data_IF_978238221087
#
_entry.id   IF_978238221087
#
_cell.length_a   1.000
_cell.length_b   1.000
_cell.length_c   1.000
_cell.angle_alpha   90.00
_cell.angle_beta   90.00
_cell.angle_gamma   90.00
#
_symmetry.space_group_name_H-M   'P 1'
#
loop_
_entity.id
_entity.type
_entity.pdbx_description
1 polymer ?
#
# COMPACT_ATOMS: atom_id res chain seq x y z
N UNK A 1 20.82 -32.95 -2.19
CA UNK A 1 19.55 -33.41 -2.90
C UNK A 1 18.70 -32.95 -1.50
N UNK A 2 18.24 -31.41 -1.53
CA UNK A 2 17.37 -30.57 -0.25
C UNK A 2 15.95 -31.04 -1.57
N UNK A 3 15.13 -31.41 -1.10
CA UNK A 3 13.54 -31.88 -1.81
C UNK A 3 12.64 -30.54 -0.83
N UNK A 4 12.83 -30.02 -2.09
CA UNK A 4 11.62 -28.48 -1.99
C UNK A 4 10.40 -28.94 -0.87
N UNK A 5 10.08 -28.47 0.24
CA UNK A 5 8.75 -28.50 0.93
C UNK A 5 7.61 -28.18 -0.32
N UNK A 6 6.77 -29.42 -0.28
CA UNK A 6 5.41 -29.24 -1.27
C UNK A 6 4.65 -28.67 -0.18
N UNK A 7 4.07 -27.58 -0.66
CA UNK A 7 3.43 -26.61 -0.47
C UNK A 7 1.43 -27.12 -0.21
N UNK A 8 1.02 -27.71 1.59
CA UNK A 8 0.06 -28.58 1.36
C UNK A 8 -1.17 -27.50 1.24
N UNK A 9 -1.99 -28.20 -0.02
CA UNK A 9 -3.04 -27.71 -0.36
C UNK A 9 -4.12 -28.30 0.64
N UNK A 10 -4.89 -27.57 1.61
CA UNK A 10 -6.00 -27.79 2.40
C UNK A 10 -7.01 -27.27 1.67
N UNK A 11 -7.85 -28.67 1.51
CA UNK A 11 -9.43 -28.38 0.90
C UNK A 11 -10.03 -28.10 2.61
N UNK A 12 -10.88 -27.60 2.59
CA UNK A 12 -11.87 -27.61 3.76
C UNK A 12 -13.37 -26.70 2.53
N UNK A 13 -13.78 -27.98 2.17
CA UNK A 13 -14.94 -27.69 1.28
C UNK A 13 -14.79 -26.06 0.23
N UNK A 14 -14.50 -26.09 -0.71
CA UNK A 14 -14.66 -24.86 -1.89
C UNK A 14 -13.99 -23.97 -1.82
N UNK A 15 -13.34 -23.75 -0.55
CA UNK A 15 -12.19 -22.97 -0.39
C UNK A 15 -10.75 -22.74 -0.87
N UNK A 16 -10.58 -22.21 -1.31
CA UNK A 16 -8.80 -21.93 -2.17
C UNK A 16 -8.02 -21.41 -1.15
N UNK A 17 -7.11 -21.82 -0.39
CA UNK A 17 -6.66 -21.19 0.12
C UNK A 17 -4.79 -21.89 -0.01
N UNK A 18 -3.87 -20.86 0.25
CA UNK A 18 -2.34 -20.79 0.27
C UNK A 18 -1.99 -20.15 1.62
N UNK A 19 -1.36 -21.15 2.14
CA UNK A 19 -0.49 -21.33 3.14
C UNK A 19 0.54 -21.76 3.47
N UNK A 20 1.43 -20.72 3.53
CA UNK A 20 2.83 -20.87 3.68
C UNK A 20 3.69 -20.17 4.65
N UNK A 21 4.78 -20.60 4.98
CA UNK A 21 5.76 -19.38 6.23
C UNK A 21 5.22 -18.25 5.91
N UNK A 22 6.14 -17.21 4.89
CA UNK A 22 5.41 -15.98 4.35
C UNK A 22 4.70 -15.23 3.76
N UNK A 23 3.84 -16.29 3.12
CA UNK A 23 2.42 -15.69 2.05
C UNK A 23 1.28 -16.76 2.41
N UNK A 24 -0.09 -15.94 2.75
CA UNK A 24 -1.22 -16.28 2.94
C UNK A 24 -1.92 -15.94 1.96
N UNK A 25 -2.33 -16.82 1.06
CA UNK A 25 -3.61 -16.11 0.25
C UNK A 25 -5.00 -17.11 0.24
N UNK A 26 -6.05 -15.88 0.43
CA UNK A 26 -7.02 -16.62 0.73
C UNK A 26 -8.17 -16.11 -0.85
N UNK A 27 -8.94 -16.90 -0.76
CA UNK A 27 -9.88 -16.69 -1.53
C UNK A 27 -11.40 -16.65 -1.22
N UNK A 28 -12.00 -15.54 -1.25
CA UNK A 28 -13.34 -15.61 -0.42
C UNK A 28 -13.57 -14.04 -0.15
N UNK A 29 -14.49 -13.20 0.52
CA UNK A 29 -15.17 -12.20 1.00
C UNK A 29 -14.40 -11.58 2.00
N UNK A 30 -13.67 -10.35 1.86
CA UNK A 30 -12.87 -9.92 2.77
C UNK A 30 -13.07 -9.48 3.98
N UNK A 31 -14.27 -9.12 4.18
CA UNK A 31 -15.19 -8.96 5.42
C UNK A 31 -15.42 -10.02 6.52
N UNK A 32 -15.69 -11.19 5.59
CA UNK A 32 -15.90 -12.37 6.26
C UNK A 32 -14.42 -13.24 6.86
N UNK A 33 -13.40 -13.02 5.63
CA UNK A 33 -11.92 -13.59 5.72
C UNK A 33 -11.36 -12.96 6.70
N UNK A 34 -11.19 -11.04 7.12
CA UNK A 34 -10.41 -10.75 7.96
C UNK A 34 -10.68 -11.39 9.55
N UNK A 35 -12.20 -11.98 9.50
CA UNK A 35 -12.38 -12.35 10.98
C UNK A 35 -11.58 -13.19 11.46
N UNK A 36 -11.18 -14.18 10.16
CA UNK A 36 -10.45 -15.20 10.97
C UNK A 36 -8.94 -14.87 11.22
N UNK A 37 -8.19 -13.57 11.07
CA UNK A 37 -6.84 -12.91 11.00
C UNK A 37 -7.24 -12.39 12.38
N UNK A 38 -6.05 -13.05 13.00
CA UNK A 38 -5.69 -12.78 14.79
C UNK A 38 -5.52 -11.52 15.13
N UNK A 39 -6.01 -10.20 16.26
CA UNK A 39 -6.11 -9.50 16.96
C UNK A 39 -4.75 -9.10 16.52
N UNK A 40 -4.49 -7.52 16.47
CA UNK A 40 -3.41 -6.87 16.26
C UNK A 40 -1.92 -8.01 15.61
N UNK A 41 -2.40 -8.31 14.81
CA UNK A 41 -1.46 -9.48 14.18
C UNK A 41 -0.57 -8.67 12.93
N UNK A 42 -1.19 -7.74 12.47
CA UNK A 42 -1.15 -7.32 11.22
C UNK A 42 -0.02 -5.78 11.51
N UNK A 43 0.87 -6.05 10.54
CA UNK A 43 1.92 -4.63 11.05
C UNK A 43 1.66 -3.48 9.82
N UNK A 44 1.22 -3.69 8.52
CA UNK A 44 0.50 -2.61 7.86
C UNK A 44 -0.21 -3.58 6.78
N UNK A 45 -1.31 -2.57 6.64
CA UNK A 45 -2.52 -2.74 5.59
C UNK A 45 -1.97 -1.50 4.36
N UNK A 46 -1.88 -2.40 2.82
CA UNK A 46 -1.72 -1.51 2.13
C UNK A 46 -2.68 -2.06 1.13
N UNK A 47 -3.83 -1.24 0.81
CA UNK A 47 -4.85 -1.57 -0.21
C UNK A 47 -5.75 -0.87 -1.46
N UNK A 48 -6.04 -1.04 -2.59
CA UNK A 48 -6.64 -0.66 -3.68
C UNK A 48 -7.77 -1.13 -3.39
N UNK A 49 -8.69 -0.21 -2.60
CA UNK A 49 -10.01 -0.54 -2.36
C UNK A 49 -11.25 -0.78 -3.85
N UNK A 50 -12.47 -1.42 -3.64
CA UNK A 50 -12.98 -0.44 -5.17
C UNK A 50 -13.48 0.60 -4.87
N UNK A 51 -13.30 1.85 -5.79
CA UNK A 51 -13.80 3.21 -5.55
C UNK A 51 -15.38 3.78 -6.45
N UNK A 52 -16.33 2.12 -7.00
CA UNK A 52 -17.54 2.27 -7.98
C UNK A 52 -17.86 2.93 -8.82
N UNK A 53 -16.29 3.44 -9.62
CA UNK A 53 -16.22 4.44 -10.94
C UNK A 53 -16.29 3.89 -12.35
N UNK A 54 -15.90 2.14 -12.15
CA UNK A 54 -16.31 1.34 -13.37
C UNK A 54 -17.03 0.11 -13.50
N UNK A 55 -18.10 0.16 -12.46
CA UNK A 55 -18.81 -0.78 -12.68
C UNK A 55 -20.65 -0.06 -13.55
N UNK A 56 -20.67 1.18 -13.35
CA UNK A 56 -21.36 1.88 -14.18
C UNK A 56 -21.48 1.72 -15.82
N UNK A 57 -22.32 1.09 -16.22
CA UNK A 57 -22.67 0.44 -17.67
C UNK A 57 -21.59 -0.90 -18.09
N UNK A 58 -20.81 -1.12 -17.13
CA UNK A 58 -19.29 -2.24 -18.00
C UNK A 58 -19.62 -3.29 -16.95
N UNK A 59 -20.49 -4.21 -17.75
CA UNK A 59 -20.81 -6.18 -17.12
C UNK A 59 -19.46 -6.63 -16.65
N UNK A 60 -18.28 -6.30 -16.74
CA UNK A 60 -17.08 -6.63 -16.82
C UNK A 60 -16.41 -6.46 -15.35
N UNK A 61 -17.27 -4.94 -14.96
CA UNK A 61 -16.75 -4.54 -13.82
C UNK A 61 -17.66 -4.61 -12.51
N UNK A 62 -18.57 -5.69 -12.33
CA UNK A 62 -18.91 -5.34 -11.21
C UNK A 62 -18.51 -5.94 -9.53
N UNK A 63 -17.11 -6.32 -9.87
CA UNK A 63 -16.45 -6.19 -8.92
C UNK A 63 -16.10 -4.92 -7.65
N UNK A 64 -16.18 -3.72 -8.86
CA UNK A 64 -16.11 -2.45 -8.45
C UNK A 64 -17.32 -1.59 -7.72
N UNK A 65 -17.49 -2.49 -6.49
CA UNK A 65 -18.21 -2.00 -5.61
C UNK A 65 -18.22 -1.03 -3.86
N UNK A 66 -17.83 -0.36 -3.38
CA UNK A 66 -17.40 0.30 -1.84
C UNK A 66 -17.81 -1.17 -1.28
N UNK A 67 -16.65 -1.34 -0.91
CA UNK A 67 -16.97 -2.08 0.61
C UNK A 67 -17.38 -1.34 1.82
N UNK A 68 -18.46 -1.42 2.29
CA UNK A 68 -18.62 -0.50 3.32
C UNK A 68 -17.95 -0.53 4.67
N UNK A 69 -17.83 0.75 5.02
CA UNK A 69 -16.82 1.49 5.28
C UNK A 69 -16.99 0.94 7.33
N UNK A 70 -17.72 0.48 7.79
CA UNK A 70 -18.12 0.89 9.33
C UNK A 70 -17.35 -0.31 9.61
N UNK A 71 -17.68 -2.04 9.07
CA UNK A 71 -17.63 -3.58 9.24
C UNK A 71 -16.05 -3.57 8.88
N UNK A 72 -15.53 -2.43 7.40
CA UNK A 72 -14.30 -2.75 7.09
C UNK A 72 -13.16 -2.07 8.40
N UNK A 73 -13.43 -0.80 9.09
CA UNK A 73 -13.06 0.02 9.88
C UNK A 73 -12.73 -0.90 11.29
N UNK A 74 -14.20 -1.65 11.39
CA UNK A 74 -14.17 -2.51 12.23
C UNK A 74 -13.16 -3.96 12.43
N UNK A 75 -12.70 -4.51 11.41
CA UNK A 75 -11.53 -5.59 11.28
C UNK A 75 -10.73 -4.84 10.96
N UNK A 76 -10.05 -3.74 10.27
CA UNK A 76 -8.66 -3.10 10.28
C UNK A 76 -8.38 -2.67 11.59
N UNK A 77 -9.05 -1.95 12.42
CA UNK A 77 -8.62 -1.82 14.01
C UNK A 77 -8.35 -2.70 14.81
N UNK A 78 -8.99 -3.85 14.69
CA UNK A 78 -8.99 -5.31 15.18
C UNK A 78 -7.75 -5.68 14.93
N UNK A 79 -7.21 -6.20 13.68
CA UNK A 79 -6.16 -6.82 13.62
C UNK A 79 -4.95 -6.06 12.94
N UNK A 80 -4.67 -4.68 13.03
CA UNK A 80 -3.46 -3.97 12.97
C UNK A 80 -3.27 -3.99 14.21
N UNK A 81 -1.81 -3.88 14.38
CA UNK A 81 -0.62 -3.43 15.99
C UNK A 81 -1.00 -2.14 15.91
N UNK A 82 -0.80 -1.64 17.09
CA UNK A 82 -0.67 0.34 17.49
C UNK A 82 -0.03 0.77 16.86
N UNK A 83 1.19 0.34 16.55
CA UNK A 83 2.25 0.90 15.83
C UNK A 83 2.08 0.58 14.05
N UNK A 84 1.18 0.08 13.42
CA UNK A 84 0.29 -0.45 12.48
C UNK A 84 0.43 0.65 11.84
N UNK A 85 0.43 0.41 10.22
CA UNK A 85 0.19 1.73 9.40
C UNK A 85 -1.28 1.04 8.42
N UNK A 86 -2.29 1.66 8.31
CA UNK A 86 -2.91 1.56 7.52
C UNK A 86 -3.03 2.80 5.54
N UNK A 87 -2.51 2.19 4.92
CA UNK A 87 -2.32 2.88 3.90
C UNK A 87 -3.42 2.60 2.15
N UNK A 88 -3.95 3.28 2.19
CA UNK A 88 -5.39 2.85 1.04
C UNK A 88 -5.26 3.71 0.17
N UNK A 89 -5.34 3.41 -1.33
CA UNK A 89 -5.06 3.89 -2.54
C UNK A 89 -6.58 4.73 -2.87
N UNK A 90 -6.66 5.50 -3.55
CA UNK A 90 -8.25 6.75 -3.10
C UNK A 90 -8.04 7.45 -4.72
N UNK A 91 -8.83 8.03 -5.08
CA UNK A 91 -9.37 9.21 -6.20
C UNK A 91 -10.39 10.26 -6.03
N UNK A 92 -10.82 11.09 -6.04
CA UNK A 92 -11.53 12.21 -6.26
C UNK A 92 -12.29 12.44 -5.35
N UNK A 93 -13.79 11.68 -5.06
CA UNK A 93 -15.02 11.99 -4.09
C UNK A 93 -14.77 10.54 -3.21
N UNK A 94 -14.06 9.87 -3.96
CA UNK A 94 -13.87 8.39 -2.71
C UNK A 94 -12.80 8.86 -2.01
N UNK A 95 -11.52 9.64 -2.56
CA UNK A 95 -10.90 9.65 -1.05
C UNK A 95 -11.62 10.77 -0.10
N UNK A 96 -12.16 11.94 -0.39
CA UNK A 96 -12.85 12.43 0.73
C UNK A 96 -13.78 11.43 1.60
N UNK A 97 -14.37 10.44 0.99
CA UNK A 97 -15.07 10.03 1.86
C UNK A 97 -14.93 8.63 2.41
N UNK A 98 -13.35 8.42 1.82
CA UNK A 98 -12.42 7.59 2.83
C UNK A 98 -11.87 7.99 3.90
N UNK A 99 -11.17 9.23 3.86
CA UNK A 99 -10.90 10.16 5.18
C UNK A 99 -12.01 10.37 6.12
N UNK A 100 -12.98 10.71 5.77
CA UNK A 100 -14.66 11.07 6.74
C UNK A 100 -14.57 9.79 6.98
N UNK A 101 -14.53 8.87 6.29
CA UNK A 101 -15.21 7.67 7.05
C UNK A 101 -14.38 7.11 8.54
N UNK A 102 -13.12 7.34 8.89
CA UNK A 102 -12.54 7.40 9.96
C UNK A 102 -11.53 8.52 10.32
N UNK A 103 -11.80 10.02 10.56
CA UNK A 103 -11.27 10.90 10.57
C UNK A 103 -9.65 10.72 12.10
N UNK A 104 -10.37 9.97 12.56
CA UNK A 104 -9.87 9.91 14.07
C UNK A 104 -8.37 9.30 13.78
N UNK A 105 -8.65 8.52 13.02
CA UNK A 105 -7.17 7.68 12.50
C UNK A 105 -6.56 8.26 11.44
N UNK A 106 -6.82 8.98 10.03
CA UNK A 106 -6.71 9.72 9.34
C UNK A 106 -5.52 10.36 9.46
N UNK A 107 -4.57 10.82 9.09
CA UNK A 107 -3.47 11.46 9.29
C UNK A 107 -2.80 12.35 8.39
N UNK A 108 -2.51 11.77 7.30
CA UNK A 108 -2.19 13.02 5.86
C UNK A 108 -2.68 12.06 4.67
N UNK A 109 -2.34 12.57 3.60
CA UNK A 109 -2.04 11.58 2.33
C UNK A 109 -1.06 11.93 1.66
N UNK A 110 -0.93 10.91 0.79
CA UNK A 110 0.54 10.99 0.00
C UNK A 110 -0.11 11.45 -1.82
N UNK A 111 0.69 11.93 -2.63
CA UNK A 111 0.51 12.04 -3.95
C UNK A 111 1.35 10.78 -4.74
N UNK A 112 0.46 9.92 -5.49
CA UNK A 112 1.09 9.15 -6.28
C UNK A 112 0.97 10.23 -7.83
N UNK A 113 2.16 10.60 -7.86
CA UNK A 113 2.42 11.09 -9.27
C UNK A 113 3.05 9.46 -10.58
N UNK A 114 1.69 9.45 -11.91
CA UNK A 114 2.04 8.11 -12.38
C UNK A 114 3.28 8.53 -13.52
N UNK A 115 3.47 9.53 -13.48
CA UNK A 115 4.20 9.84 -14.58
C UNK A 115 4.07 10.47 -15.87
N UNK A 116 3.04 9.26 -16.62
CA UNK A 116 1.84 9.24 -17.38
C UNK A 116 0.74 9.43 -17.15
N UNK A 117 0.14 10.38 -18.31
CA UNK A 117 -1.50 10.67 -17.98
C UNK A 117 -2.14 9.55 -18.10
N UNK A 118 -3.30 9.67 -17.78
CA UNK A 118 -4.57 8.83 -17.96
C UNK A 118 -5.90 9.58 -18.50
N UNK A 119 -7.32 9.30 -18.87
CA UNK A 119 -8.57 10.14 -19.46
C UNK A 119 -8.06 10.90 -20.41
N UNK A 120 -7.55 10.02 -21.34
CA UNK A 120 -7.34 11.07 -23.18
C UNK A 120 -8.48 11.81 -23.26
N UNK A 121 -9.63 10.76 -23.17
CA UNK A 121 -10.94 10.72 -23.83
C UNK A 121 -11.91 12.01 -23.51
N UNK A 122 -10.91 12.64 -22.42
CA UNK A 122 -11.69 13.67 -21.80
C UNK A 122 -10.83 15.15 -21.89
N UNK A 123 -9.66 14.70 -22.74
CA UNK A 123 -8.45 15.86 -22.98
C UNK A 123 -8.91 17.49 -23.40
N UNK A 124 -10.20 17.30 -24.12
CA UNK A 124 -10.46 18.45 -24.65
C UNK A 124 -12.00 19.18 -23.42
N UNK A 125 -11.98 18.85 -22.48
CA UNK A 125 -13.12 18.50 -20.95
C UNK A 125 -12.52 19.00 -20.03
N UNK A 126 -11.61 18.57 -19.64
CA UNK A 126 -10.76 19.08 -18.49
C UNK A 126 -9.09 18.23 -18.39
N UNK A 127 -8.58 18.92 -17.50
CA UNK A 127 -6.78 18.62 -17.59
C UNK A 127 -6.86 16.79 -17.82
N UNK A 128 -5.71 16.36 -18.02
CA UNK A 128 -5.52 14.93 -17.91
C UNK A 128 -5.03 14.16 -16.66
N UNK A 129 -5.33 13.28 -15.68
CA UNK A 129 -5.66 12.92 -14.87
C UNK A 129 -3.90 11.98 -14.82
N UNK A 130 -2.81 12.58 -13.70
CA UNK A 130 -1.81 12.40 -13.57
C UNK A 130 -0.94 11.45 -12.35
N UNK A 131 -2.14 11.73 -11.21
CA UNK A 131 -1.86 11.12 -9.69
C UNK A 131 -2.97 10.35 -9.35
N UNK A 132 -3.16 9.78 -8.42
CA UNK A 132 -4.13 9.27 -7.57
C UNK A 132 -3.38 9.59 -5.92
N UNK A 133 -4.55 9.54 -4.59
CA UNK A 133 -4.71 9.90 -3.61
C UNK A 133 -3.99 8.57 -2.84
N UNK A 134 -2.72 8.58 -1.83
CA UNK A 134 -2.97 7.58 -0.95
C UNK A 134 -2.95 7.67 0.71
N UNK A 135 -4.12 7.85 0.71
CA UNK A 135 -4.46 8.05 2.41
C UNK A 135 -3.37 6.90 3.38
N UNK A 136 -2.60 7.80 4.54
CA UNK A 136 -2.56 7.29 5.74
C UNK A 136 -2.88 7.56 6.71
N UNK A 137 -3.18 6.24 7.51
CA UNK A 137 -3.95 5.95 8.44
C UNK A 137 -3.28 5.55 9.93
N UNK A 138 -3.38 5.74 11.31
CA UNK A 138 -2.84 4.92 12.16
C UNK A 138 -3.25 5.06 13.78
N UNK A 139 -3.38 4.23 14.46
CA UNK A 139 -3.57 4.90 15.91
C UNK A 139 -2.27 5.25 16.64
N UNK A 140 -1.20 5.02 16.82
CA UNK A 140 -0.05 5.58 17.33
C UNK A 140 0.70 5.72 16.80
N UNK A 141 2.04 6.37 16.69
CA UNK A 141 2.98 6.46 15.29
C UNK A 141 3.48 4.84 14.93
N UNK A 142 3.34 5.12 13.71
CA UNK A 142 3.82 3.48 13.38
C UNK A 142 5.28 3.47 13.13
N UNK A 143 6.30 2.53 12.40
CA UNK A 143 7.09 2.17 11.77
C UNK A 143 7.19 3.17 10.57
N UNK A 144 8.07 3.84 10.75
CA UNK A 144 8.39 4.77 9.68
C UNK A 144 9.96 4.93 9.26
N UNK A 145 10.32 4.42 7.53
CA UNK A 145 11.62 4.48 7.63
C UNK A 145 11.75 5.44 6.47
N UNK A 146 12.13 6.85 6.71
CA UNK A 146 12.17 7.72 5.38
C UNK A 146 12.85 6.97 4.23
N UNK A 147 12.72 7.13 3.14
CA UNK A 147 13.40 6.33 1.36
C UNK A 147 13.90 7.72 1.34
N UNK A 148 15.06 7.68 1.59
CA UNK A 148 16.42 8.99 1.51
C UNK A 148 16.42 9.03 -0.35
N UNK A 149 15.94 10.52 -0.98
CA UNK A 149 16.63 10.51 -1.88
C UNK A 149 18.02 11.30 -1.93
N UNK A 150 18.99 10.05 -2.74
CA UNK A 150 20.05 10.79 -3.31
C UNK A 150 20.24 12.51 -3.99
N UNK A 151 20.78 12.89 -3.77
CA UNK A 151 20.95 14.20 -3.93
C UNK A 151 22.34 14.97 -4.05
N UNK A 152 22.79 16.37 -4.77
CA UNK A 152 23.76 17.42 -4.62
C UNK A 152 24.23 17.61 -3.33
N UNK A 153 25.19 17.50 -2.52
CA UNK A 153 26.12 17.93 -1.02
C UNK A 153 25.46 19.55 -1.42
N UNK A 154 24.35 19.34 -0.06
CA UNK A 154 23.94 20.68 0.57
C UNK A 154 23.76 20.51 1.56
N UNK A 155 23.97 22.03 2.59
CA UNK A 155 23.74 21.94 3.91
C UNK A 155 22.81 21.91 4.48
N UNK A 156 22.43 20.79 5.28
CA UNK A 156 21.31 20.05 6.25
C UNK A 156 21.34 20.96 7.05
N UNK A 157 20.36 21.73 7.95
CA UNK A 157 20.20 22.80 9.08
C UNK A 157 19.00 22.03 9.91
N UNK A 158 18.95 21.26 10.75
CA UNK A 158 18.00 20.54 11.36
C UNK A 158 17.51 22.06 12.20
N UNK A 159 16.90 22.67 12.13
CA UNK A 159 15.95 23.66 12.85
C UNK A 159 17.22 24.84 13.18
N UNK A 160 18.17 25.31 12.23
CA UNK A 160 18.22 27.37 12.57
C UNK A 160 16.76 27.70 12.11
N UNK A 161 15.88 27.18 12.97
CA UNK A 161 14.64 28.12 13.38
C UNK A 161 15.32 29.11 14.12
N UNK A 162 15.46 30.45 13.23
CA UNK A 162 16.28 31.36 13.97
C UNK A 162 16.06 31.79 15.82
N UNK A 163 16.44 31.00 16.28
CA UNK A 163 16.56 31.09 17.98
C UNK A 163 17.07 32.57 17.99
N UNK A 164 17.83 33.66 17.63
CA UNK A 164 17.53 35.05 17.93
C UNK A 164 16.38 35.49 17.57
N UNK A 165 15.29 34.88 17.62
CA UNK A 165 14.05 35.89 17.61
C UNK A 165 13.15 34.69 17.43
N UNK A 166 13.12 34.16 18.81
CA UNK A 166 11.73 33.45 19.55
C UNK A 166 10.15 33.88 19.09
N UNK A 167 10.29 35.60 18.96
CA UNK A 167 8.98 35.77 18.35
C UNK A 167 8.19 35.21 17.01
N UNK A 168 9.09 34.89 16.23
CA UNK A 168 9.08 34.50 14.84
C UNK A 168 8.51 33.51 14.79
N UNK A 169 8.66 32.96 15.50
CA UNK A 169 8.42 31.21 15.36
C UNK A 169 7.38 30.09 16.77
N UNK A 170 6.53 31.24 16.63
CA UNK A 170 5.32 30.85 17.78
C UNK A 170 4.13 29.38 17.47
N UNK A 171 4.39 29.23 16.00
CA UNK A 171 3.17 28.31 15.68
C UNK A 171 4.21 27.01 15.35
N UNK A 172 5.57 26.70 15.69
CA UNK A 172 6.57 25.66 16.02
C UNK A 172 7.26 24.98 17.15
N UNK A 173 6.57 25.72 18.33
CA UNK A 173 6.91 25.30 19.62
C UNK A 173 8.46 25.53 19.82
N UNK A 174 9.07 24.96 20.99
CA UNK A 174 10.67 24.50 21.33
C UNK A 174 11.77 24.02 20.30
N UNK A 175 12.67 24.19 19.23
CA UNK A 175 13.39 23.57 18.82
C UNK A 175 15.03 23.22 19.19
N UNK A 176 15.36 21.95 19.60
CA UNK A 176 16.45 21.52 20.08
C UNK A 176 17.61 22.09 18.75
N UNK A 177 18.84 22.83 18.94
CA UNK A 177 20.06 23.15 17.63
C UNK A 177 20.49 22.17 17.75
N UNK A 178 20.88 21.32 16.25
CA UNK A 178 21.24 20.33 16.07
C UNK A 178 22.37 21.18 15.05
N UNK A 179 23.80 20.50 14.99
CA UNK A 179 24.67 21.22 14.22
C UNK A 179 24.06 20.76 12.70
N UNK A 180 25.11 21.64 12.39
CA UNK A 180 25.10 21.90 10.56
C UNK A 180 25.71 20.56 9.92
N UNK A 181 25.03 20.18 8.80
CA UNK A 181 25.85 18.88 8.16
C UNK A 181 26.39 18.95 7.19
N UNK A 182 26.75 18.47 6.16
CA UNK A 182 26.85 18.56 4.51
C UNK A 182 25.94 17.11 4.84
N UNK A 183 24.77 16.82 3.70
CA UNK A 183 23.87 15.78 3.44
C UNK A 183 23.86 15.73 1.63
N UNK A 184 24.22 14.76 1.59
CA UNK A 184 23.92 14.17 -0.46
C UNK A 184 22.67 13.68 -0.15
N UNK A 185 21.83 13.74 0.71
CA UNK A 185 20.33 12.97 0.30
C UNK A 185 19.14 14.38 1.13
N UNK A 186 18.51 13.59 0.99
CA UNK A 186 16.74 14.51 1.04
C UNK A 186 15.77 13.66 1.36
N UNK A 187 14.78 14.07 2.31
CA UNK A 187 13.90 13.11 3.01
C UNK A 187 13.03 13.16 1.80
N UNK A 188 12.03 12.51 1.75
CA UNK A 188 11.48 12.12 1.46
C UNK A 188 10.04 13.42 1.01
N UNK A 189 8.92 13.49 -0.02
CA UNK A 189 8.15 14.28 -0.05
C UNK A 189 7.22 13.71 -0.31
N UNK A 190 5.73 14.09 -0.15
CA UNK A 190 4.05 13.76 -0.05
C UNK A 190 4.09 13.34 -1.42
N UNK A 191 4.45 13.78 -2.38
CA UNK A 191 4.21 13.66 -3.44
C UNK A 191 5.66 12.51 -3.98
N UNK A 192 5.32 11.78 -4.56
CA UNK A 192 5.52 10.18 -4.80
C UNK A 192 5.96 9.83 -6.52
N UNK A 193 6.88 10.37 -6.99
CA UNK A 193 6.84 10.40 -8.63
C UNK A 193 7.47 8.71 -8.77
N UNK A 194 6.79 7.87 -9.07
CA UNK A 194 6.78 7.08 -9.95
C UNK A 194 5.88 5.75 -10.89
N UNK A 195 6.57 6.06 -11.75
CA UNK A 195 6.04 5.49 -13.64
C UNK A 195 5.16 4.32 -13.11
N UNK A 196 3.85 4.34 -13.76
CA UNK A 196 2.87 3.40 -13.93
C UNK A 196 3.59 2.17 -15.01
N UNK A 197 3.46 0.95 -14.09
CA UNK A 197 4.49 -0.05 -14.97
C UNK A 197 3.43 -0.21 -16.34
N UNK A 198 4.14 -0.52 -17.78
CA UNK A 198 3.70 -0.40 -19.01
C UNK A 198 4.08 -1.84 -19.83
N UNK A 199 4.89 -2.91 -19.40
CA UNK A 199 5.49 -3.80 -20.07
C UNK A 199 3.92 -4.38 -20.68
N UNK A 200 4.68 -4.38 -21.99
CA UNK A 200 3.86 -5.49 -22.69
C UNK A 200 3.45 -6.95 -22.28
N UNK A 201 2.40 -7.42 -21.91
CA UNK A 201 2.23 -8.69 -21.39
C UNK A 201 2.29 -8.86 -19.63
N UNK A 202 2.29 -7.63 -19.35
CA UNK A 202 2.66 -7.81 -17.52
C UNK A 202 1.35 -6.91 -17.14
N UNK A 203 0.00 -6.67 -17.96
CA UNK A 203 -1.22 -6.05 -17.70
C UNK A 203 -1.96 -7.42 -17.14
N UNK A 204 -2.53 -7.50 -16.33
CA UNK A 204 -2.90 -8.82 -15.51
C UNK A 204 -4.12 -8.38 -14.92
N UNK A 205 -4.45 -7.19 -14.68
CA UNK A 205 -5.51 -6.24 -13.87
C UNK A 205 -5.73 -4.68 -14.67
N UNK A 206 -6.80 -4.32 -15.14
CA UNK A 206 -6.72 -3.02 -15.25
C UNK A 206 -6.73 -1.96 -14.37
N UNK A 207 -6.40 -2.19 -12.98
CA UNK A 207 -6.03 -0.90 -11.75
C UNK A 207 -4.77 -1.13 -11.72
N UNK A 208 -3.92 -2.22 -12.05
CA UNK A 208 -2.81 -2.71 -11.30
C UNK A 208 -2.11 -1.91 -11.01
N UNK A 209 -1.88 -1.61 -9.92
CA UNK A 209 -0.52 -0.57 -9.07
C UNK A 209 0.96 -1.24 -9.37
N UNK A 210 1.76 -0.54 -9.49
CA UNK A 210 3.11 -0.59 -9.92
C UNK A 210 4.05 -1.12 -8.70
N UNK A 211 4.19 -2.01 -8.32
CA UNK A 211 5.14 -3.10 -8.05
C UNK A 211 5.99 -2.17 -6.78
N UNK A 212 6.67 -1.66 -7.49
CA UNK A 212 7.98 -0.18 -7.28
C UNK A 212 7.51 0.59 -6.21
N UNK A 213 5.92 1.38 -6.46
CA UNK A 213 5.18 1.75 -5.30
C UNK A 213 5.07 1.30 -4.72
N UNK A 214 4.08 0.25 -4.30
CA UNK A 214 4.12 -1.05 -3.54
C UNK A 214 5.48 -1.23 -2.48
N UNK A 215 6.14 -1.56 -3.46
CA UNK A 215 7.73 -1.68 -2.30
C UNK A 215 8.12 -0.65 -1.73
N UNK A 216 8.17 0.89 -2.36
CA UNK A 216 8.59 1.85 -1.65
C UNK A 216 7.60 2.15 -0.14
N UNK A 217 6.20 1.94 -0.84
CA UNK A 217 5.14 2.14 0.88
C UNK A 217 5.95 0.96 1.95
N UNK A 218 5.78 -0.18 1.74
CA UNK A 218 6.12 -1.39 2.56
C UNK A 218 7.44 -0.84 2.87
N UNK A 219 8.66 -0.56 2.15
CA UNK A 219 9.76 -0.04 3.10
C UNK A 219 9.50 0.68 4.22
N UNK A 220 8.57 2.05 3.52
CA UNK A 220 8.35 3.11 4.26
C UNK A 220 7.83 3.01 5.94
N UNK A 221 7.12 1.74 5.83
CA UNK A 221 5.77 1.89 7.18
C UNK A 221 5.95 0.19 7.81
N UNK A 222 7.10 -0.76 7.29
CA UNK A 222 7.53 -1.90 7.90
C UNK A 222 8.93 -1.90 7.74
N UNK A 223 9.13 -2.61 8.57
CA UNK A 223 10.15 -3.45 8.90
C UNK A 223 10.35 -5.00 7.99
N UNK A 224 11.57 -5.35 7.75
CA UNK A 224 11.88 -6.90 7.04
C UNK A 224 11.28 -8.45 8.50
N UNK A 225 10.65 -8.79 7.26
CA UNK A 225 9.77 -10.04 8.46
C UNK A 225 8.51 -9.46 9.32
N UNK A 226 8.01 -8.58 8.91
CA UNK A 226 6.90 -8.08 9.63
C UNK A 226 5.53 -8.43 8.60
N UNK A 227 4.40 -8.37 8.70
CA UNK A 227 3.44 -8.70 7.95
C UNK A 227 2.79 -7.41 7.26
N UNK A 228 2.46 -7.61 6.30
CA UNK A 228 1.43 -6.78 5.30
C UNK A 228 0.14 -7.93 4.71
N UNK A 229 -0.65 -7.08 4.88
CA UNK A 229 -2.15 -7.32 4.27
C UNK A 229 -2.66 -6.29 2.96
N UNK A 230 -3.45 -7.20 2.36
CA UNK A 230 -4.31 -6.70 1.41
C UNK A 230 -5.16 -7.42 0.89
N UNK A 231 -6.09 -7.14 1.38
CA UNK A 231 -7.64 -7.56 1.33
C UNK A 231 -8.54 -7.01 0.18
N UNK A 232 -7.93 -7.19 -0.71
CA UNK A 232 -8.25 -6.76 -2.18
C UNK A 232 -7.09 -6.54 -3.48
N UNK A 233 -6.55 -8.25 -3.08
CA UNK A 233 -5.11 -7.90 -3.38
C UNK A 233 -5.26 -8.18 -5.00
N UNK A 234 -6.65 -8.05 -6.00
CA UNK A 234 -6.45 -8.19 -7.20
C UNK A 234 -5.51 -9.35 -8.06
N UNK A 235 -4.85 -8.54 -8.79
CA UNK A 235 -3.93 -9.58 -9.47
C UNK A 235 -2.03 -9.41 -8.62
N UNK A 236 -2.30 -9.43 -7.05
CA UNK A 236 -1.16 -9.56 -6.48
C UNK A 236 0.30 -8.90 -6.50
N UNK A 237 0.01 -7.76 -7.04
CA UNK A 237 0.99 -7.00 -6.89
C UNK A 237 1.29 -6.35 -5.45
N UNK A 238 0.76 -6.15 -4.53
CA UNK A 238 1.11 -6.30 -3.26
C UNK A 238 2.20 -7.54 -2.42
N UNK A 239 1.61 -8.56 -2.72
CA UNK A 239 2.18 -9.73 -1.99
C UNK A 239 3.91 -10.05 -3.02
N UNK A 240 3.80 -9.92 -4.55
CA UNK A 240 5.26 -9.55 -5.29
C UNK A 240 6.34 -8.66 -4.13
N UNK A 241 5.63 -6.90 -4.08
CA UNK A 241 6.39 -6.58 -3.45
C UNK A 241 6.97 -6.83 -2.09
N UNK A 242 5.59 -7.61 -1.06
CA UNK A 242 6.43 -8.37 -0.29
C UNK A 242 7.57 -9.26 -0.14
N UNK A 243 7.22 -9.99 -0.98
CA UNK A 243 8.50 -10.90 -1.63
C UNK A 243 9.79 -10.17 -1.72
N UNK A 244 9.54 -9.09 -2.44
CA UNK A 244 10.92 -8.37 -2.89
C UNK A 244 11.46 -8.10 -1.90
N UNK A 245 10.91 -7.51 -1.12
CA UNK A 245 11.33 -6.66 0.50
C UNK A 245 11.33 -7.56 1.77
N UNK A 246 11.04 -8.83 1.49
CA UNK A 246 10.97 -9.71 2.67
C UNK A 246 10.33 -9.54 4.18
N UNK A 247 9.06 -9.28 2.96
CA UNK A 247 7.82 -9.24 4.43
C UNK A 247 7.12 -10.21 4.02
N UNK A 248 6.28 -10.69 5.15
CA UNK A 248 5.25 -11.68 4.97
C UNK A 248 3.96 -10.77 4.45
N UNK A 249 3.26 -11.76 4.07
CA UNK A 249 2.02 -11.25 2.94
C UNK A 249 0.52 -12.26 3.41
N UNK A 250 -0.34 -11.59 3.85
CA UNK A 250 -1.67 -11.74 4.22
C UNK A 250 -2.03 -11.23 2.66
N UNK A 251 -2.87 -11.88 1.70
CA UNK A 251 -3.78 -11.76 0.34
C UNK A 251 -5.22 -11.97 0.78
N UNK A 252 -5.97 -11.73 0.16
CA UNK A 252 -7.59 -11.52 0.21
C UNK A 252 -7.76 -11.36 -1.29
N UNK A 253 -8.66 -12.34 -2.15
CA UNK A 253 -9.10 -11.73 -3.26
C UNK A 253 -10.70 -12.60 -3.44
N UNK A 254 -11.70 -11.77 -3.95
CA UNK A 254 -12.32 -12.52 -3.92
C UNK A 254 -13.12 -13.28 -5.22
N UNK A 255 -12.75 -12.59 -6.63
CA UNK A 255 -12.56 -13.18 -7.87
C UNK A 255 -11.68 -14.16 -8.19
N UNK A 256 -12.05 -15.47 -8.37
CA UNK A 256 -11.30 -16.32 -8.79
C UNK A 256 -10.32 -16.51 -9.88
N UNK A 257 -10.41 -15.65 -10.76
CA UNK A 257 -9.54 -15.04 -12.15
C UNK A 257 -8.47 -14.55 -12.07
N UNK A 258 -8.59 -13.31 -10.76
CA UNK A 258 -7.91 -12.82 -9.87
C UNK A 258 -6.73 -13.02 -8.79
N UNK A 259 -8.06 -14.36 -8.18
CA UNK A 259 -6.89 -15.46 -7.46
C UNK A 259 -5.67 -15.97 -7.71
N UNK A 260 -6.34 -16.93 -8.90
CA UNK A 260 -5.39 -17.39 -9.76
C UNK A 260 -4.18 -16.94 -10.24
N UNK A 261 -4.44 -15.46 -10.97
CA UNK A 261 -3.24 -14.78 -11.61
C UNK A 261 -2.25 -14.55 -10.27
N UNK A 262 -3.04 -14.08 -9.17
CA UNK A 262 -2.26 -13.47 -7.98
C UNK A 262 -1.03 -14.65 -7.83
N UNK A 263 -1.71 -15.70 -7.21
CA UNK A 263 -1.12 -16.97 -6.88
C UNK A 263 0.14 -17.31 -7.38
N UNK A 264 -0.29 -17.44 -9.08
CA UNK A 264 0.83 -17.68 -10.12
C UNK A 264 2.13 -16.64 -10.31
N UNK A 265 1.64 -15.82 -10.19
CA UNK A 265 3.17 -14.22 -9.72
C UNK A 265 3.80 -14.32 -8.90
N UNK A 266 3.11 -14.51 -7.63
CA UNK A 266 3.44 -14.70 -6.37
C UNK A 266 4.43 -15.15 -6.05
N UNK A 267 4.19 -16.77 -6.67
CA UNK A 267 4.89 -18.38 -7.11
C UNK A 267 6.41 -17.90 -7.69
N UNK A 268 5.64 -17.63 -8.85
CA UNK A 268 7.05 -17.53 -9.70
C UNK A 268 8.20 -16.36 -9.06
N UNK A 269 8.03 -15.26 -8.82
CA UNK A 269 8.76 -14.53 -7.58
C UNK A 269 9.25 -14.97 -6.70
N UNK A 270 8.78 -16.12 -5.81
CA UNK A 270 9.62 -16.95 -4.36
C UNK A 270 10.43 -17.85 -5.28
N UNK A 271 10.05 -18.27 -6.41
CA UNK A 271 11.03 -19.10 -7.17
C UNK A 271 11.94 -18.35 -7.72
N UNK A 272 11.94 -17.31 -8.20
CA UNK A 272 12.98 -16.26 -8.54
C UNK A 272 14.04 -16.38 -7.73
N UNK A 273 13.53 -15.78 -6.57
CA UNK A 273 14.16 -15.25 -5.38
C UNK A 273 15.18 -16.38 -5.13
N UNK A 274 14.88 -17.65 -5.04
CA UNK A 274 15.45 -18.74 -3.84
C UNK A 274 16.22 -19.40 -5.15
N UNK A 275 16.69 -18.64 -6.33
CA UNK A 275 17.77 -19.13 -6.97
C UNK A 275 18.97 -18.80 -6.61
N UNK A 276 19.07 -17.39 -5.89
CA UNK A 276 20.34 -16.66 -5.43
C UNK A 276 19.98 -16.69 -4.34
#
# INVERSE_FOLDING_TARGET
MHRAALHSFSFNGDRKMIDSKDVKLIHGDCLTEMKLIPDASVDCIICDLPYEVLNKGNKHAQWDRIIPFEPLWEQYERIIKDNGAIVLFAQGMFTAKLMMSNEKLWRYNLIWDKVKVSGFLNANRMPLRSHEDICVFYKSLPTYNPQMEKCEPHKRNHSKGNLKNPQKNRCYGNFVETPTIISNEKFPKSIISIPKEHKTGCFFHPTQKAVALIEYLIKTYTNEGETVLDNTMGSGSTGVACIRTKRKFIGIELNDEYFDIAQKRINQEQQQLSLF
#
